data_IF_715434346264
#
_entry.id   IF_715434346264
#
_cell.length_a   1.000
_cell.length_b   1.000
_cell.length_c   1.000
_cell.angle_alpha   90.00
_cell.angle_beta   90.00
_cell.angle_gamma   90.00
#
_symmetry.space_group_name_H-M   'P 1'
#
loop_
_entity.id
_entity.type
_entity.pdbx_description
1 polymer ?
#
# COMPACT_ATOMS: atom_id res chain seq x y z
N UNK A 1 -17.80 -34.29 3.79
CA UNK A 1 -17.06 -33.83 1.80
C UNK A 1 -17.44 -32.56 1.47
N UNK A 2 -16.45 -31.72 1.07
CA UNK A 2 -16.27 -30.74 -0.22
C UNK A 2 -15.19 -31.02 -0.28
N UNK A 3 -14.51 -32.25 -1.76
CA UNK A 3 -13.92 -32.13 -2.48
C UNK A 3 -14.29 -31.24 -3.38
N UNK A 4 -13.75 -29.70 -3.81
CA UNK A 4 -14.34 -28.65 -5.16
C UNK A 4 -12.14 -29.09 -5.25
N UNK A 5 -12.09 -29.91 -6.21
CA UNK A 5 -10.59 -29.33 -6.72
C UNK A 5 -10.95 -27.88 -7.83
N UNK A 6 -10.56 -27.16 -6.67
CA UNK A 6 -10.60 -25.66 -7.52
C UNK A 6 -9.63 -25.40 -8.56
N UNK A 7 -9.39 -25.36 -9.42
CA UNK A 7 -8.62 -24.90 -10.81
C UNK A 7 -8.05 -23.92 -9.83
N UNK A 8 -6.61 -23.63 -9.73
CA UNK A 8 -5.91 -22.80 -8.91
C UNK A 8 -5.05 -21.84 -10.44
N UNK A 9 -4.64 -20.83 -10.18
CA UNK A 9 -4.14 -20.44 -11.43
C UNK A 9 -3.43 -18.81 -10.78
N UNK A 10 -2.40 -19.20 -11.38
CA UNK A 10 -0.32 -18.30 -10.90
C UNK A 10 -0.21 -17.74 -12.11
N UNK A 11 -0.46 -16.12 -11.24
CA UNK A 11 -0.20 -15.15 -11.94
C UNK A 11 1.43 -14.58 -11.78
N UNK A 12 2.19 -14.12 -12.86
CA UNK A 12 3.55 -13.18 -12.85
C UNK A 12 3.11 -12.14 -12.88
N UNK A 13 3.96 -11.26 -11.50
CA UNK A 13 3.67 -9.70 -11.40
C UNK A 13 4.29 -8.88 -12.23
N UNK A 14 3.87 -7.71 -12.88
CA UNK A 14 4.47 -6.77 -13.43
C UNK A 14 4.84 -5.64 -12.61
N UNK A 15 5.77 -4.86 -13.50
CA UNK A 15 5.77 -3.63 -12.00
C UNK A 15 4.92 -2.82 -12.54
N UNK A 16 3.88 -2.31 -11.53
CA UNK A 16 2.95 -1.19 -11.78
C UNK A 16 3.33 0.24 -11.94
N UNK A 17 2.29 0.86 -13.18
CA UNK A 17 2.34 2.41 -13.66
C UNK A 17 0.97 2.68 -12.80
N UNK A 18 1.14 4.28 -12.57
CA UNK A 18 0.02 4.99 -12.19
C UNK A 18 -0.83 4.78 -13.72
N UNK A 19 -0.26 4.15 -14.71
CA UNK A 19 -1.43 4.67 -16.38
C UNK A 19 -1.96 3.25 -16.71
N UNK A 20 -2.12 2.57 -15.86
CA UNK A 20 -2.83 1.31 -15.82
C UNK A 20 -3.95 1.74 -15.05
N UNK A 21 -4.78 1.12 -16.02
CA UNK A 21 -6.56 1.54 -16.03
C UNK A 21 -6.97 0.44 -14.99
N UNK A 22 -7.28 1.04 -13.81
CA UNK A 22 -8.13 0.13 -12.72
C UNK A 22 -9.14 0.10 -13.02
N UNK A 23 -9.95 0.63 -14.25
CA UNK A 23 -11.51 0.73 -14.54
C UNK A 23 -12.16 0.15 -15.80
N UNK A 24 -10.98 -1.01 -16.04
CA UNK A 24 -11.24 -1.96 -17.32
C UNK A 24 -12.28 -2.85 -16.66
N UNK A 25 -13.66 -3.02 -17.70
CA UNK A 25 -14.29 -3.70 -17.65
C UNK A 25 -14.24 -5.08 -18.37
N UNK A 26 -13.86 -6.33 -18.07
CA UNK A 26 -14.61 -7.32 -18.78
C UNK A 26 -15.46 -7.34 -19.23
N UNK A 27 -15.95 -8.34 -20.57
CA UNK A 27 -16.87 -8.82 -20.97
C UNK A 27 -17.39 -9.30 -20.08
N UNK A 28 -18.71 -9.84 -19.15
CA UNK A 28 -19.28 -10.55 -18.18
C UNK A 28 -20.45 -10.20 -17.31
N UNK A 29 -20.70 -10.85 -16.81
CA UNK A 29 -21.51 -10.65 -15.53
C UNK A 29 -20.73 -10.04 -14.43
N UNK A 30 -21.36 -9.38 -13.59
CA UNK A 30 -20.67 -8.94 -12.01
C UNK A 30 -20.92 -9.64 -11.00
N UNK A 31 -20.45 -10.05 -10.14
CA UNK A 31 -19.26 -9.63 -9.48
C UNK A 31 -17.84 -10.40 -10.65
N UNK A 32 -16.87 -9.51 -10.52
CA UNK A 32 -15.69 -10.01 -11.23
C UNK A 32 -15.27 -11.24 -10.63
N UNK A 33 -14.87 -10.51 -8.72
CA UNK A 33 -13.94 -11.43 -8.21
C UNK A 33 -15.42 -11.45 -6.60
N UNK A 34 -14.59 -12.42 -5.70
CA UNK A 34 -14.88 -13.31 -4.90
C UNK A 34 -14.39 -13.55 -3.75
N UNK A 35 -14.62 -12.69 -2.47
CA UNK A 35 -13.42 -13.24 -1.24
C UNK A 35 -13.83 -14.20 -0.61
N UNK A 36 -12.93 -15.21 -0.32
CA UNK A 36 -13.40 -16.06 0.51
C UNK A 36 -12.42 -15.62 1.88
N UNK A 37 -12.89 -16.17 3.43
CA UNK A 37 -12.14 -16.24 4.51
C UNK A 37 -12.14 -17.40 4.72
N UNK A 38 -10.67 -17.63 5.05
CA UNK A 38 -10.13 -19.32 5.56
C UNK A 38 -9.77 -19.11 6.97
N UNK A 39 -9.91 -20.30 7.50
CA UNK A 39 -8.91 -20.57 8.68
C UNK A 39 -8.52 -21.30 8.90
N UNK A 40 -7.65 -21.29 9.21
CA UNK A 40 -6.42 -22.84 9.20
C UNK A 40 -7.50 -23.75 10.63
N UNK A 41 -7.28 -25.23 10.12
CA UNK A 41 -8.12 -26.11 10.97
C UNK A 41 -7.28 -26.70 11.99
N UNK A 42 -5.92 -25.85 11.85
CA UNK A 42 -5.29 -26.33 13.23
C UNK A 42 -4.42 -24.88 13.48
N UNK A 43 -4.26 -25.10 15.14
CA UNK A 43 -3.91 -24.00 15.86
C UNK A 43 -2.30 -23.98 15.67
N UNK A 44 -1.79 -22.00 15.30
CA UNK A 44 0.00 -22.07 15.61
C UNK A 44 0.28 -21.26 16.77
N UNK A 45 1.26 -21.07 17.04
CA UNK A 45 1.65 -20.40 18.38
C UNK A 45 1.96 -19.03 17.85
N UNK A 46 1.72 -18.00 17.64
CA UNK A 46 1.93 -16.40 17.47
C UNK A 46 2.13 -16.11 18.22
N UNK A 47 3.39 -14.93 18.44
CA UNK A 47 3.53 -13.65 19.66
C UNK A 47 4.96 -14.01 20.30
N UNK A 48 6.06 -14.70 20.06
CA UNK A 48 7.75 -14.90 20.51
C UNK A 48 6.94 -15.60 22.26
N UNK A 49 8.00 -14.93 23.20
CA UNK A 49 7.74 -15.90 24.13
C UNK A 49 6.51 -15.64 25.41
N UNK A 50 5.94 -14.30 24.63
CA UNK A 50 4.96 -14.21 25.31
C UNK A 50 3.39 -14.71 24.06
N UNK A 51 3.61 -15.28 23.32
CA UNK A 51 2.97 -15.97 22.06
C UNK A 51 1.58 -16.45 23.18
N UNK A 52 0.36 -16.76 22.06
CA UNK A 52 -0.66 -17.52 22.35
C UNK A 52 -1.07 -18.39 20.89
N UNK A 53 -1.84 -19.47 21.29
CA UNK A 53 -2.30 -20.34 20.13
C UNK A 53 -2.90 -19.85 19.86
N UNK A 54 -3.03 -19.23 17.97
CA UNK A 54 -4.53 -19.00 17.42
C UNK A 54 -4.47 -19.14 16.32
N UNK A 55 -5.56 -19.56 15.76
CA UNK A 55 -5.98 -19.89 14.14
C UNK A 55 -5.44 -19.10 13.20
N UNK A 56 -4.67 -19.38 12.01
CA UNK A 56 -4.20 -18.28 11.35
C UNK A 56 -5.51 -18.25 10.42
N UNK A 57 -5.88 -17.10 10.19
CA UNK A 57 -6.84 -17.19 8.94
C UNK A 57 -5.89 -16.04 7.83
N UNK A 58 -6.95 -16.45 6.92
CA UNK A 58 -6.39 -15.14 5.21
C UNK A 58 -7.59 -15.10 4.56
N UNK A 59 -7.55 -14.44 3.26
CA UNK A 59 -8.17 -13.80 2.20
C UNK A 59 -7.82 -15.31 1.19
N UNK A 60 -8.75 -15.69 0.51
CA UNK A 60 -8.65 -16.42 -1.02
C UNK A 60 -9.62 -15.39 -1.98
N UNK A 61 -8.74 -14.75 -3.04
CA UNK A 61 -9.61 -14.28 -3.95
C UNK A 61 -10.12 -15.25 -5.24
N UNK A 62 -11.04 -15.26 -5.67
CA UNK A 62 -11.46 -15.94 -6.95
C UNK A 62 -11.52 -14.36 -8.26
N UNK A 63 -10.90 -15.12 -9.44
CA UNK A 63 -11.25 -14.27 -10.31
C UNK A 63 -12.06 -15.80 -11.42
N UNK A 64 -13.84 -15.19 -11.80
CA UNK A 64 -14.51 -16.54 -12.54
C UNK A 64 -14.29 -17.34 -11.29
N UNK A 65 -14.15 -18.80 -11.20
CA UNK A 65 -14.38 -19.60 -10.70
C UNK A 65 -12.77 -20.02 -10.13
N UNK A 66 -11.88 -19.33 -10.40
CA UNK A 66 -10.03 -20.03 -10.42
C UNK A 66 -9.64 -19.13 -9.00
N UNK A 67 -9.18 -19.35 -7.80
CA UNK A 67 -8.62 -19.16 -6.78
C UNK A 67 -6.99 -18.44 -7.42
N UNK A 68 -6.99 -16.98 -8.03
CA UNK A 68 -5.88 -16.48 -7.49
C UNK A 68 -4.71 -16.67 -6.90
N UNK A 69 -3.57 -17.52 -7.30
CA UNK A 69 -2.47 -17.15 -7.17
C UNK A 69 -0.88 -16.59 -7.12
N UNK A 70 -0.51 -16.41 -6.91
CA UNK A 70 0.91 -15.00 -7.09
C UNK A 70 2.19 -16.33 -7.53
N UNK A 71 2.68 -15.89 -8.50
CA UNK A 71 4.71 -16.11 -7.97
C UNK A 71 5.17 -14.71 -8.63
N UNK A 72 5.95 -14.34 -7.05
CA UNK A 72 6.20 -12.86 -6.38
C UNK A 72 7.15 -12.87 -7.09
N UNK A 73 7.60 -13.60 -7.85
CA UNK A 73 9.03 -12.93 -9.31
C UNK A 73 8.18 -11.96 -10.02
N UNK A 74 8.60 -10.57 -9.59
CA UNK A 74 8.69 -9.79 -10.50
C UNK A 74 9.92 -9.93 -11.55
N UNK A 75 9.51 -9.37 -12.36
CA UNK A 75 10.48 -9.40 -13.94
C UNK A 75 11.71 -8.29 -13.31
N UNK A 76 12.98 -8.64 -12.89
CA UNK A 76 13.39 -7.85 -12.51
C UNK A 76 13.84 -6.63 -13.46
N UNK A 77 13.92 -5.59 -12.59
CA UNK A 77 14.79 -4.38 -13.23
C UNK A 77 16.13 -4.84 -13.10
N UNK A 78 16.76 -4.85 -14.19
CA UNK A 78 18.38 -5.25 -14.03
C UNK A 78 19.25 -4.79 -13.23
N UNK A 79 18.44 -4.08 -11.97
CA UNK A 79 19.83 -3.71 -10.91
C UNK A 79 19.39 -3.99 -9.54
N UNK A 80 18.03 -4.58 -9.27
CA UNK A 80 17.89 -5.01 -8.13
C UNK A 80 18.49 -5.98 -6.99
N UNK A 81 19.55 -6.62 -6.33
CA UNK A 81 20.04 -7.61 -5.94
C UNK A 81 18.90 -8.18 -4.68
N UNK A 82 17.71 -7.15 -4.66
CA UNK A 82 17.00 -7.31 -3.57
C UNK A 82 15.65 -8.25 -4.03
N UNK A 83 15.50 -8.49 -5.04
CA UNK A 83 13.98 -9.40 -5.63
C UNK A 83 13.70 -10.59 -5.40
N UNK A 84 14.49 -11.47 -4.97
CA UNK A 84 14.52 -12.96 -4.91
C UNK A 84 13.86 -13.26 -4.28
N UNK A 85 12.08 -13.72 -4.23
CA UNK A 85 11.40 -14.28 -3.15
C UNK A 85 11.63 -15.43 -3.17
N UNK A 86 11.77 -16.43 -2.50
CA UNK A 86 12.08 -18.16 -2.01
C UNK A 86 10.84 -18.72 -2.87
N UNK A 87 10.93 -19.31 -4.05
CA UNK A 87 10.06 -19.92 -4.50
C UNK A 87 9.07 -21.15 -4.22
N UNK A 88 9.11 -21.25 -2.99
CA UNK A 88 8.44 -22.52 -2.31
C UNK A 88 7.54 -22.07 -1.63
N UNK A 89 7.81 -20.92 -0.29
CA UNK A 89 6.68 -20.30 0.62
C UNK A 89 5.33 -20.77 0.48
N UNK A 90 4.22 -20.65 1.58
CA UNK A 90 3.14 -20.50 1.24
C UNK A 90 2.68 -19.30 1.37
N UNK A 91 3.48 -18.25 1.67
CA UNK A 91 2.83 -16.65 1.16
C UNK A 91 2.64 -16.32 0.14
N UNK A 92 2.70 -17.36 -0.60
CA UNK A 92 1.97 -16.73 -2.54
C UNK A 92 0.65 -17.06 -2.76
N UNK A 93 -0.06 -17.73 -1.60
CA UNK A 93 -1.42 -18.36 -1.21
C UNK A 93 -2.61 -17.12 -0.13
N UNK A 94 -2.04 -16.69 0.36
CA UNK A 94 -2.19 -15.91 1.45
C UNK A 94 -2.94 -14.29 1.45
N UNK A 95 -4.01 -13.73 1.09
CA UNK A 95 -4.11 -12.11 1.01
C UNK A 95 -4.56 -11.85 2.35
N UNK A 96 -3.89 -11.00 2.85
CA UNK A 96 -4.03 -9.86 3.58
C UNK A 96 -5.02 -8.80 3.23
N UNK A 97 -5.89 -7.77 4.05
CA UNK A 97 -6.34 -6.40 3.34
C UNK A 97 -6.83 -6.37 2.38
N UNK A 98 -6.94 -7.38 1.42
CA UNK A 98 -8.04 -7.53 0.33
C UNK A 98 -8.85 -6.15 0.16
N UNK A 99 -8.60 -4.80 -0.89
CA UNK A 99 -8.87 -3.61 -0.65
C UNK A 99 -9.37 -3.67 -2.34
N UNK A 100 -10.57 -3.02 -2.68
CA UNK A 100 -11.17 -2.38 -4.10
C UNK A 100 -10.56 -1.27 -4.10
N UNK A 101 -9.49 -0.96 -5.44
CA UNK A 101 -9.25 0.32 -5.77
C UNK A 101 -10.39 1.36 -6.60
N UNK A 102 -11.85 0.81 -6.58
CA UNK A 102 -12.76 0.93 -7.71
C UNK A 102 -14.37 1.02 -7.23
N UNK A 103 -14.97 1.87 -7.42
CA UNK A 103 -16.62 1.52 -7.22
C UNK A 103 -16.84 0.19 -8.34
N UNK A 104 -16.70 -0.22 -9.45
CA UNK A 104 -16.90 -1.19 -10.11
C UNK A 104 -16.39 -2.56 -9.75
N UNK A 105 -15.03 -2.61 -8.84
CA UNK A 105 -14.63 -3.58 -7.86
C UNK A 105 -13.93 -4.60 -8.95
N UNK A 106 -13.31 -3.94 -10.14
CA UNK A 106 -12.72 -4.26 -11.36
C UNK A 106 -11.33 -4.54 -11.09
N UNK A 107 -10.89 -3.95 -10.06
CA UNK A 107 -9.49 -3.97 -9.21
C UNK A 107 -9.01 -4.04 -8.02
N UNK A 108 -8.34 -4.91 -7.49
CA UNK A 108 -8.11 -4.57 -5.87
C UNK A 108 -6.71 -4.69 -5.50
N UNK A 109 -6.12 -4.05 -4.49
CA UNK A 109 -4.99 -4.65 -3.91
C UNK A 109 -4.88 -5.39 -2.93
N UNK A 110 -4.00 -6.30 -2.73
CA UNK A 110 -3.71 -7.08 -1.43
C UNK A 110 -2.68 -7.17 -0.56
N UNK A 111 -2.19 -7.21 0.58
CA UNK A 111 -1.07 -7.08 1.33
C UNK A 111 -0.57 -8.86 1.05
N UNK A 112 0.48 -9.33 0.76
CA UNK A 112 1.31 -10.68 0.94
C UNK A 112 2.16 -10.61 2.06
N UNK A 113 2.15 -11.46 3.46
CA UNK A 113 3.18 -11.16 4.05
C UNK A 113 4.15 -12.19 3.73
N UNK A 114 5.61 -11.74 3.51
CA UNK A 114 7.02 -12.47 3.52
C UNK A 114 7.32 -13.34 3.96
N UNK A 115 8.17 -14.08 3.68
CA UNK A 115 9.49 -14.54 4.73
C UNK A 115 9.95 -13.50 5.04
N UNK A 116 10.08 -13.43 6.93
CA UNK A 116 10.62 -12.78 7.74
C UNK A 116 11.72 -11.27 7.70
N UNK A 117 12.75 -12.44 6.26
CA UNK A 117 13.68 -10.87 5.99
C UNK A 117 13.48 -10.45 4.37
N UNK A 118 12.35 -10.70 4.27
CA UNK A 118 11.86 -9.95 3.06
C UNK A 118 10.38 -9.06 2.65
N UNK A 119 9.95 -9.40 4.42
CA UNK A 119 8.80 -8.16 4.53
C UNK A 119 7.60 -8.47 3.90
N UNK A 120 6.70 -8.00 4.06
CA UNK A 120 5.25 -7.81 3.58
C UNK A 120 5.82 -7.35 1.90
N UNK A 121 4.58 -7.54 0.99
CA UNK A 121 4.75 -7.06 -0.26
C UNK A 121 3.17 -6.69 -0.58
N UNK A 122 2.49 -5.55 -1.26
CA UNK A 122 1.66 -4.96 -2.21
C UNK A 122 1.05 -5.26 -3.73
N UNK A 123 0.28 -6.13 -3.84
CA UNK A 123 -0.05 -6.66 -4.88
C UNK A 123 -1.70 -5.59 -5.90
N UNK A 124 -1.46 -5.08 -7.00
CA UNK A 124 -2.34 -4.81 -7.36
C UNK A 124 -3.00 -5.92 -8.77
N UNK A 125 -4.37 -6.61 -8.56
CA UNK A 125 -5.02 -7.15 -9.43
C UNK A 125 -6.15 -6.25 -10.21
N UNK A 126 -5.74 -6.49 -11.21
CA UNK A 126 -6.98 -5.86 -12.35
C UNK A 126 -7.68 -6.83 -13.84
N UNK A 127 -8.97 -6.69 -13.76
CA UNK A 127 -9.28 -7.75 -14.54
C UNK A 127 -9.47 -6.45 -15.83
N UNK A 128 -9.32 -7.19 -16.95
CA UNK A 128 -9.06 -6.49 -18.13
C UNK A 128 -10.04 -7.49 -19.13
N UNK A 129 -9.70 -7.21 -20.16
CA UNK A 129 -10.79 -8.23 -21.36
C UNK A 129 -9.74 -9.07 -21.62
N UNK A 130 -8.48 -9.08 -21.56
CA UNK A 130 -7.89 -10.14 -21.23
C UNK A 130 -7.66 -11.34 -20.70
N UNK A 131 -8.32 -10.76 -19.74
CA UNK A 131 -8.01 -11.53 -18.73
C UNK A 131 -7.58 -10.96 -17.10
N UNK A 132 -7.02 -11.12 -16.01
CA UNK A 132 -6.31 -10.80 -14.49
C UNK A 132 -5.26 -10.44 -15.53
N UNK A 133 -4.42 -9.42 -15.04
CA UNK A 133 -3.20 -8.89 -14.58
C UNK A 133 -2.70 -8.40 -12.87
N UNK A 134 -1.74 -8.39 -12.76
CA UNK A 134 -0.82 -8.92 -11.37
C UNK A 134 0.00 -7.50 -11.42
N UNK A 135 -0.22 -6.59 -10.63
CA UNK A 135 1.17 -5.81 -10.39
C UNK A 135 1.85 -5.86 -9.09
N UNK A 136 3.23 -6.11 -8.70
CA UNK A 136 3.71 -5.27 -7.92
C UNK A 136 3.76 -3.59 -7.82
N UNK A 137 3.39 -2.97 -6.77
CA UNK A 137 3.98 -1.79 -6.33
C UNK A 137 5.23 -1.44 -5.33
N UNK A 138 6.30 -2.40 -5.84
CA UNK A 138 7.08 -2.59 -5.19
C UNK A 138 8.11 -1.74 -6.03
N UNK A 139 8.42 -0.69 -5.85
CA UNK A 139 9.73 0.17 -6.30
C UNK A 139 11.04 -0.12 -6.16
N UNK A 140 11.79 -0.12 -6.76
CA UNK A 140 13.09 -0.33 -6.14
C UNK A 140 13.78 0.96 -5.44
N UNK A 141 14.64 0.56 -4.63
CA UNK A 141 15.15 1.50 -3.56
C UNK A 141 16.80 0.97 -3.25
N UNK A 142 17.49 2.33 -3.08
CA UNK A 142 18.94 1.80 -3.06
C UNK A 142 19.91 1.61 -1.82
N UNK A 143 18.95 1.39 -0.71
CA UNK A 143 19.23 1.31 0.70
C UNK A 143 20.10 0.16 0.77
N UNK A 144 21.95 0.57 0.64
CA UNK A 144 22.72 -0.78 1.57
C UNK A 144 22.18 -0.25 2.97
N UNK A 145 22.21 -0.97 3.42
CA UNK A 145 22.65 -1.58 5.14
C UNK A 145 21.46 -1.18 6.34
N UNK A 146 20.74 -1.76 6.33
CA UNK A 146 20.72 -2.36 7.72
C UNK A 146 19.11 -3.44 7.64
N UNK A 147 18.02 -3.58 6.25
CA UNK A 147 17.86 -4.66 5.98
C UNK A 147 16.64 -4.44 6.83
N UNK A 148 16.09 -3.28 7.39
CA UNK A 148 14.90 -3.52 8.23
C UNK A 148 13.85 -2.94 7.06
N UNK A 149 12.91 -3.42 6.42
CA UNK A 149 11.49 -3.16 5.67
C UNK A 149 10.26 -2.84 6.63
N UNK A 150 11.03 -1.79 7.45
CA UNK A 150 10.30 -2.27 8.92
C UNK A 150 8.59 -1.77 8.98
N UNK A 151 7.86 -1.14 8.07
CA UNK A 151 6.70 -1.11 7.90
C UNK A 151 6.18 -0.54 6.65
N UNK A 152 5.68 -1.62 5.66
CA UNK A 152 4.87 -1.41 5.01
C UNK A 152 3.35 -1.49 5.05
N UNK A 153 3.18 -0.41 5.14
CA UNK A 153 1.59 0.33 5.55
C UNK A 153 0.81 0.23 4.19
N UNK A 154 -0.31 0.21 4.41
CA UNK A 154 -1.36 0.91 4.02
C UNK A 154 -2.75 1.30 4.69
N UNK A 155 -3.13 2.82 4.33
CA UNK A 155 -3.67 3.67 4.98
C UNK A 155 -4.56 4.26 4.60
N UNK A 156 -5.63 4.36 4.83
CA UNK A 156 -6.69 5.02 4.72
C UNK A 156 -6.90 6.12 5.16
N UNK A 157 -6.67 7.42 4.52
CA UNK A 157 -5.92 8.57 5.03
C UNK A 157 -7.34 9.24 4.38
N UNK A 158 -8.35 9.02 3.91
CA UNK A 158 -9.39 9.73 3.49
C UNK A 158 -10.91 8.96 3.11
N UNK A 159 -12.09 8.99 3.07
CA UNK A 159 -13.26 8.19 2.74
C UNK A 159 -13.08 7.34 1.20
N UNK A 160 -12.17 8.19 0.66
CA UNK A 160 -11.81 7.18 -0.92
C UNK A 160 -10.63 7.24 -1.28
N UNK A 161 -9.43 7.72 -0.49
CA UNK A 161 -8.49 8.00 -0.41
C UNK A 161 -7.46 6.78 0.21
N UNK A 162 -6.82 5.76 -0.26
CA UNK A 162 -5.73 4.72 0.17
C UNK A 162 -4.40 5.00 -0.22
N UNK A 163 -3.59 5.19 0.56
CA UNK A 163 -2.20 5.24 0.74
C UNK A 163 -1.75 4.10 1.08
N UNK A 164 -0.32 3.75 0.20
CA UNK A 164 0.46 2.53 -0.04
C UNK A 164 2.00 2.16 0.00
N UNK A 165 1.95 2.47 0.74
CA UNK A 165 4.02 2.51 0.99
C UNK A 165 4.98 3.58 0.72
N UNK A 166 3.78 4.48 1.38
CA UNK A 166 4.57 6.27 1.42
C UNK A 166 5.09 6.83 -0.38
N UNK A 167 4.52 5.53 -1.33
CA UNK A 167 5.05 5.33 -2.35
C UNK A 167 3.44 5.54 -3.88
N UNK A 168 2.45 5.28 -3.11
CA UNK A 168 1.12 5.42 -4.20
C UNK A 168 0.09 5.93 -3.11
N UNK A 169 -0.75 6.97 -3.75
CA UNK A 169 -2.33 7.14 -3.74
C UNK A 169 -3.18 6.31 -4.65
N UNK A 170 -4.13 5.57 -3.91
CA UNK A 170 -5.35 5.22 -4.89
C UNK A 170 -6.23 6.23 -4.47
N UNK A 171 -7.15 6.80 -5.67
CA UNK A 171 -8.49 7.33 -5.20
C UNK A 171 -9.73 6.60 -5.76
N UNK A 172 -10.24 5.61 -4.69
CA UNK A 172 -10.91 4.61 -4.98
C UNK A 172 -12.56 5.07 -5.94
N UNK A 173 -12.72 6.48 -5.72
CA UNK A 173 -13.88 6.98 -5.98
C UNK A 173 -13.86 6.87 -7.52
N UNK A 174 -12.55 7.36 -8.05
CA UNK A 174 -12.32 7.20 -9.64
C UNK A 174 -11.80 6.08 -10.17
N UNK A 175 -10.67 5.48 -9.30
CA UNK A 175 -9.90 4.22 -9.81
C UNK A 175 -8.66 4.75 -10.43
N UNK A 176 -8.12 5.94 -9.92
CA UNK A 176 -7.07 6.44 -10.30
C UNK A 176 -5.87 6.71 -9.30
N UNK A 177 -4.67 6.33 -9.75
CA UNK A 177 -3.67 5.95 -9.07
C UNK A 177 -2.30 7.16 -9.63
N UNK A 178 -1.86 7.59 -8.16
CA UNK A 178 -0.92 8.45 -8.15
C UNK A 178 0.67 8.14 -7.48
N UNK A 179 1.70 8.35 -7.84
CA UNK A 179 2.73 8.12 -7.27
C UNK A 179 3.77 9.27 -6.79
N UNK A 180 3.86 9.04 -5.53
CA UNK A 180 4.32 9.96 -4.59
C UNK A 180 5.93 10.13 -4.78
N UNK A 181 6.12 11.41 -5.15
CA UNK A 181 7.67 11.84 -5.96
C UNK A 181 7.98 11.34 -4.20
N UNK A 182 9.15 10.57 -4.67
CA UNK A 182 10.61 10.57 -3.64
C UNK A 182 11.40 11.32 -3.29
N UNK A 183 12.23 11.98 -1.81
CA UNK A 183 12.88 13.11 -1.59
C UNK A 183 14.25 12.50 -2.81
N UNK A 184 14.53 11.24 -2.49
CA UNK A 184 15.70 10.44 -3.58
C UNK A 184 15.49 9.69 -3.87
N UNK A 185 16.27 8.37 -4.41
CA UNK A 185 15.90 6.81 -4.48
C UNK A 185 15.10 6.22 -3.44
N UNK A 186 14.91 6.45 -1.99
CA UNK A 186 14.19 5.55 -1.37
C UNK A 186 13.27 6.06 -0.85
N UNK A 187 12.18 5.11 -0.52
CA UNK A 187 10.49 5.51 -0.05
C UNK A 187 11.06 6.94 1.14
N UNK A 188 10.29 7.47 1.02
CA UNK A 188 9.52 8.56 2.59
C UNK A 188 9.94 7.72 3.66
N UNK A 189 10.62 8.21 4.72
CA UNK A 189 10.91 7.52 5.75
C UNK A 189 10.09 8.08 7.19
N UNK A 190 8.69 8.47 6.81
CA UNK A 190 7.88 9.25 7.63
C UNK A 190 6.99 8.84 7.68
N UNK A 191 5.79 9.59 8.73
CA UNK A 191 4.41 8.88 9.29
C UNK A 191 3.60 10.58 8.56
N UNK A 192 2.49 9.27 8.05
CA UNK A 192 1.44 10.00 7.34
C UNK A 192 0.91 10.88 8.54
N UNK A 193 1.08 12.20 8.59
CA UNK A 193 0.87 13.32 9.76
C UNK A 193 -0.66 14.36 9.28
N UNK A 194 -1.05 14.18 7.85
CA UNK A 194 -2.10 14.96 7.73
C UNK A 194 -2.35 15.11 6.31
N UNK A 195 -4.06 14.96 5.83
CA UNK A 195 -4.55 15.10 4.86
C UNK A 195 -5.06 16.92 4.37
N UNK A 196 -4.82 17.80 3.57
CA UNK A 196 -5.45 18.80 3.48
C UNK A 196 -7.30 18.83 2.84
N UNK A 197 -7.35 20.18 3.46
CA UNK A 197 -9.31 20.25 3.59
C UNK A 197 -9.73 19.88 2.08
N UNK A 198 -9.16 20.66 1.03
CA UNK A 198 -9.84 19.68 -0.57
C UNK A 198 -8.73 18.42 -0.75
N UNK A 199 -8.69 17.91 0.15
CA UNK A 199 -7.98 16.51 -0.02
C UNK A 199 -7.31 16.29 -1.28
N UNK A 200 -6.32 17.35 -1.44
CA UNK A 200 -5.16 17.46 -2.72
C UNK A 200 -3.45 17.26 -2.20
N UNK A 201 -3.31 17.36 -1.02
CA UNK A 201 -1.74 17.74 -0.40
C UNK A 201 -2.24 16.54 0.81
N UNK A 202 -0.95 15.60 0.66
CA UNK A 202 -0.57 14.69 1.84
C UNK A 202 0.49 15.16 2.53
N UNK A 203 1.06 15.12 3.90
CA UNK A 203 1.42 15.59 4.70
C UNK A 203 2.23 14.07 5.43
N UNK A 204 3.84 14.48 5.12
CA UNK A 204 3.97 13.77 6.25
C UNK A 204 5.20 14.03 7.46
N UNK A 205 5.98 13.39 8.02
CA UNK A 205 6.80 13.53 9.26
C UNK A 205 7.87 13.24 9.07
N UNK A 206 8.69 13.52 8.81
CA UNK A 206 10.01 12.59 8.97
C UNK A 206 10.77 13.70 10.13
N UNK A 207 11.85 13.14 10.54
CA UNK A 207 12.51 13.54 11.80
C UNK A 207 12.80 14.85 11.45
N UNK A 208 13.42 15.42 10.37
CA UNK A 208 13.90 17.11 10.35
C UNK A 208 12.45 17.92 9.15
N UNK A 209 11.92 17.48 8.72
CA UNK A 209 11.32 18.47 7.98
C UNK A 209 9.53 17.54 7.82
N UNK A 210 8.42 18.36 7.38
CA UNK A 210 7.03 17.81 7.13
C UNK A 210 7.50 17.91 5.31
N UNK A 211 7.27 16.92 5.17
CA UNK A 211 7.18 16.61 3.55
C UNK A 211 5.79 16.24 2.58
N UNK A 212 5.44 17.41 2.26
CA UNK A 212 4.00 17.39 1.41
C UNK A 212 3.81 17.34 0.29
N UNK A 213 3.13 16.30 -0.23
CA UNK A 213 3.05 16.23 -1.83
C UNK A 213 1.41 16.56 -2.30
N UNK A 214 1.49 17.63 -3.20
CA UNK A 214 0.35 17.83 -3.75
C UNK A 214 -0.32 16.56 -5.12
N UNK A 215 -0.57 15.45 -5.00
CA UNK A 215 -0.56 14.31 -5.78
C UNK A 215 -1.22 14.62 -7.53
N UNK A 216 -2.29 15.91 -7.30
CA UNK A 216 -2.99 15.81 -8.39
C UNK A 216 -1.92 16.47 -9.62
N UNK A 217 -1.16 17.65 -8.90
CA UNK A 217 0.14 18.47 -9.96
C UNK A 217 1.51 17.65 -10.06
N UNK A 218 1.31 17.02 -8.95
CA UNK A 218 2.75 16.27 -8.18
C UNK A 218 3.76 17.51 -7.85
N UNK A 219 3.48 18.06 -7.17
CA UNK A 219 4.30 19.29 -6.56
C UNK A 219 4.53 18.80 -5.29
N UNK A 220 5.93 19.31 -4.67
CA UNK A 220 6.31 19.11 -3.54
C UNK A 220 6.52 20.20 -2.87
N UNK A 221 6.47 20.08 -1.59
CA UNK A 221 6.77 21.65 -0.89
C UNK A 221 6.94 20.51 0.82
N UNK A 222 8.27 21.48 0.94
CA UNK A 222 9.09 21.14 1.93
C UNK A 222 9.06 22.46 3.32
N UNK A 223 8.65 21.75 4.53
CA UNK A 223 8.66 22.62 5.64
C UNK A 223 10.04 22.34 6.85
N UNK A 224 11.02 22.90 7.16
CA UNK A 224 11.50 22.33 7.99
C UNK A 224 11.23 22.36 9.17
N UNK A 225 11.55 21.65 10.33
CA UNK A 225 10.50 21.22 11.68
C UNK A 225 11.71 21.57 12.71
N UNK A 226 11.70 22.41 13.22
CA UNK A 226 12.62 22.71 14.37
C UNK A 226 12.76 22.05 15.74
N UNK A 227 13.48 21.92 16.48
CA UNK A 227 13.67 20.87 17.70
C UNK A 227 12.24 20.95 18.72
N UNK A 228 11.65 22.88 18.51
CA UNK A 228 10.89 22.45 19.42
C UNK A 228 9.68 22.55 18.79
N UNK A 229 9.14 22.41 17.73
CA UNK A 229 8.28 21.72 16.83
C UNK A 229 7.97 20.02 16.39
N UNK A 230 9.36 19.63 16.25
CA UNK A 230 9.83 18.28 16.86
C UNK A 230 8.94 17.43 18.10
N UNK A 231 9.59 18.45 19.17
CA UNK A 231 8.97 18.09 20.78
C UNK A 231 7.80 17.74 20.56
N UNK A 232 7.07 18.52 20.48
CA UNK A 232 5.49 18.76 20.23
C UNK A 232 4.61 17.52 19.32
N UNK A 233 5.60 17.68 18.19
CA UNK A 233 4.94 16.49 17.62
C UNK A 233 5.36 15.05 18.09
N UNK A 234 6.23 14.45 18.50
CA UNK A 234 6.71 13.36 18.92
C UNK A 234 6.10 13.11 20.41
N UNK A 235 5.85 14.47 21.49
CA UNK A 235 5.16 14.10 22.52
C UNK A 235 3.71 14.16 22.57
N UNK A 236 3.15 14.30 21.02
CA UNK A 236 1.33 14.55 20.99
C UNK A 236 1.03 13.26 20.65
N UNK A 237 0.64 12.06 22.00
CA UNK A 237 0.27 10.80 21.87
C UNK A 237 -1.77 11.16 21.46
N UNK A 238 -1.87 12.36 21.05
CA UNK A 238 -3.13 12.24 20.45
C UNK A 238 -2.95 12.48 18.49
N UNK A 239 -2.07 13.00 18.19
CA UNK A 239 -1.75 13.40 16.79
C UNK A 239 -2.48 13.96 16.20
N UNK A 240 -2.95 15.04 17.23
CA UNK A 240 -3.95 16.15 16.73
C UNK A 240 -2.96 17.85 16.49
N UNK A 241 -1.57 17.87 16.82
CA UNK A 241 -0.56 17.94 16.50
C UNK A 241 -0.85 18.97 15.66
N UNK A 242 -0.86 18.30 14.05
CA UNK A 242 -1.21 19.10 12.64
C UNK A 242 -2.14 20.35 12.78
N UNK A 243 -2.86 20.00 13.74
CA UNK A 243 -4.56 21.47 13.88
C UNK A 243 -3.99 22.02 14.65
N UNK A 244 -3.21 21.73 15.93
CA UNK A 244 -2.91 22.48 17.21
C UNK A 244 -1.66 23.53 16.47
N UNK A 245 -0.85 23.52 15.93
CA UNK A 245 0.30 23.94 16.07
C UNK A 245 0.79 24.31 14.21
N UNK A 246 -0.28 24.15 13.15
CA UNK A 246 0.11 24.15 11.86
C UNK A 246 -1.21 24.85 11.58
N UNK A 247 -1.28 25.32 10.23
CA UNK A 247 -2.43 26.05 9.93
C UNK A 247 -2.05 25.97 7.82
N UNK A 248 -3.45 25.80 7.76
CA UNK A 248 -3.55 25.11 6.15
C UNK A 248 -3.31 26.39 5.20
N UNK A 249 -2.50 26.81 4.56
CA UNK A 249 -2.16 28.29 3.60
C UNK A 249 -1.92 27.81 2.33
N UNK A 250 -2.52 28.91 1.69
CA UNK A 250 -2.54 28.77 -0.20
C UNK A 250 -1.86 29.28 -0.87
N UNK A 251 -1.09 28.62 -1.25
CA UNK A 251 0.26 28.97 -2.39
C UNK A 251 0.16 28.52 -3.54
N UNK A 252 -0.01 29.18 -4.68
CA UNK A 252 -0.50 28.98 -6.30
C UNK A 252 -1.48 28.15 -6.37
N UNK A 253 -2.68 28.36 -5.98
CA UNK A 253 -3.95 27.40 -6.00
C UNK A 253 -3.71 26.52 -5.52
N UNK A 254 -2.81 25.81 -4.41
CA UNK A 254 -2.70 24.81 -3.65
C UNK A 254 -2.35 24.76 -2.36
N UNK A 255 -2.65 24.18 -1.68
CA UNK A 255 -2.99 23.94 -0.01
C UNK A 255 -1.87 23.42 0.65
N UNK A 256 -0.97 23.57 1.42
CA UNK A 256 0.19 23.32 2.56
C UNK A 256 0.16 23.57 3.72
N UNK A 257 0.63 22.85 4.53
CA UNK A 257 0.65 22.89 5.90
C UNK A 257 1.89 23.95 6.33
N UNK A 258 1.52 25.19 7.47
CA UNK A 258 2.88 25.54 7.96
C UNK A 258 2.64 26.17 9.38
N UNK A 259 3.75 26.31 10.06
CA UNK A 259 3.73 26.45 11.38
C UNK A 259 2.79 27.74 11.68
N UNK A 260 2.17 27.90 12.88
CA UNK A 260 1.45 28.91 13.12
C UNK A 260 2.70 29.55 13.81
N UNK A 261 2.60 30.66 13.33
CA UNK A 261 4.00 32.07 13.65
C UNK A 261 3.43 32.21 14.69
N UNK A 262 3.70 32.48 16.09
CA UNK A 262 2.97 33.67 17.32
C UNK A 262 4.03 34.03 17.57
#
# INVERSE_FOLDING_TARGET
MLSSCKDEKVYKAELFNITVNLNDLPAGQKPIFSQRHIKSGKQKWIGGLFGSKQFVAWNEVLYKDSVIRINPQVAPPNDSQSSAYPAQERSQYNFDDVTYLNPAKTSFIARISGPYNLGTRFYVFTAQQTGLKVYSIDRPTVIEGDGTWEYREMLKIGPDLLMVDNDYIFDQRTGKAYEITRPGQDRIRGEFAALSPDRRTVVFTTSHLLYQYHYPSREVYTEPIDDQQLTKIVGNKTKEWPYNYFSWTTMNGKIFLRPIIK
#
